data_IF_291285317198
#
_entry.id   IF_291285317198
#
_cell.length_a   1.000
_cell.length_b   1.000
_cell.length_c   1.000
_cell.angle_alpha   90.00
_cell.angle_beta   90.00
_cell.angle_gamma   90.00
#
_symmetry.space_group_name_H-M   'P 1'
#
loop_
_entity.id
_entity.type
_entity.pdbx_description
1 polymer ?
#
# COMPACT_ATOMS: atom_id res chain seq x y z
N UNK A 1 10.68 4.98 5.81
CA UNK A 1 9.32 4.99 6.02
C UNK A 1 8.75 4.38 4.92
N UNK A 2 7.64 3.54 4.18
CA UNK A 2 7.39 3.19 3.52
C UNK A 2 6.74 4.12 2.14
N UNK A 3 6.65 5.12 2.31
CA UNK A 3 6.14 6.30 1.47
C UNK A 3 7.07 7.40 1.09
N UNK A 4 8.68 7.11 1.47
CA UNK A 4 9.05 8.07 0.31
C UNK A 4 10.13 6.97 -0.69
N UNK A 5 9.56 7.30 -2.00
CA UNK A 5 10.14 6.14 -2.58
C UNK A 5 11.56 6.72 -3.78
N UNK A 6 12.21 8.25 -2.81
CA UNK A 6 13.11 8.72 -3.58
C UNK A 6 12.62 9.44 -4.62
N UNK A 7 13.58 10.44 -5.25
CA UNK A 7 13.37 11.76 -6.43
C UNK A 7 13.03 10.48 -7.44
N UNK A 8 13.84 9.69 -8.19
CA UNK A 8 13.83 8.68 -9.47
C UNK A 8 12.12 8.33 -9.02
N UNK A 9 11.38 8.14 -7.86
CA UNK A 9 10.45 7.26 -7.96
C UNK A 9 9.15 8.43 -8.73
N UNK A 10 9.66 9.63 -7.54
CA UNK A 10 8.67 10.74 -7.93
C UNK A 10 8.88 11.16 -9.39
N UNK A 11 10.00 11.19 -9.96
CA UNK A 11 9.95 11.79 -11.34
C UNK A 11 9.06 10.77 -12.25
N UNK A 12 9.32 9.77 -12.13
CA UNK A 12 9.15 8.93 -13.37
C UNK A 12 7.33 8.60 -13.46
N UNK A 13 7.20 8.14 -11.95
CA UNK A 13 5.41 8.30 -11.26
C UNK A 13 4.83 9.46 -11.59
N UNK A 14 5.03 10.93 -10.97
CA UNK A 14 4.02 11.91 -10.51
C UNK A 14 3.90 12.38 -12.29
N UNK A 15 4.05 12.42 -13.13
CA UNK A 15 3.85 12.71 -14.74
C UNK A 15 2.42 11.34 -15.32
N UNK A 16 2.71 10.73 -14.77
CA UNK A 16 2.38 9.10 -14.89
C UNK A 16 0.55 8.79 -14.46
N UNK A 17 1.11 9.08 -12.99
CA UNK A 17 -0.32 8.90 -11.99
C UNK A 17 -0.26 10.25 -11.26
N UNK A 18 -0.72 10.86 -11.41
CA UNK A 18 -1.59 12.03 -10.93
C UNK A 18 -2.77 11.94 -10.15
N UNK A 19 -3.51 12.49 -9.13
CA UNK A 19 -5.13 12.14 -8.57
C UNK A 19 -6.06 13.13 -10.05
N UNK A 20 -5.02 13.41 -10.94
CA UNK A 20 -6.00 13.68 -12.09
C UNK A 20 -7.05 12.12 -12.89
N UNK A 21 -5.47 11.54 -12.97
CA UNK A 21 -5.88 10.36 -13.94
C UNK A 21 -6.61 9.42 -13.12
N UNK A 22 -6.61 9.00 -11.75
CA UNK A 22 -7.06 8.24 -10.94
C UNK A 22 -8.58 8.85 -10.55
N UNK A 23 -8.92 9.99 -10.67
CA UNK A 23 -10.36 10.50 -9.69
C UNK A 23 -10.14 11.29 -8.57
N UNK A 24 -10.63 12.49 -8.32
CA UNK A 24 -10.42 13.38 -7.24
C UNK A 24 -11.11 12.58 -5.89
N UNK A 25 -11.87 11.49 -5.77
CA UNK A 25 -12.09 10.73 -4.60
C UNK A 25 -11.34 10.04 -4.15
N UNK A 26 -10.24 10.12 -4.32
CA UNK A 26 -8.76 9.31 -3.76
C UNK A 26 -7.85 10.06 -2.96
N UNK A 27 -8.25 11.63 -2.82
CA UNK A 27 -7.62 12.54 -2.58
C UNK A 27 -5.89 12.55 -2.75
N UNK A 28 -5.34 13.86 -2.17
CA UNK A 28 -3.91 14.18 -2.60
C UNK A 28 -3.10 14.13 -2.21
N UNK A 29 -3.21 13.19 -0.99
CA UNK A 29 -2.34 12.97 0.06
C UNK A 29 -1.99 11.12 -0.17
N UNK A 30 -2.29 10.74 -1.50
CA UNK A 30 -1.78 9.49 -2.11
C UNK A 30 -0.70 9.43 -2.52
N UNK A 31 0.05 8.38 -1.62
CA UNK A 31 1.44 7.50 -2.87
C UNK A 31 0.85 7.35 -4.00
N UNK A 32 0.69 8.14 -5.13
CA UNK A 32 0.25 7.59 -6.91
C UNK A 32 0.78 6.10 -7.21
N UNK A 33 2.56 6.65 -6.78
CA UNK A 33 3.37 5.51 -7.57
C UNK A 33 3.27 4.13 -6.41
N UNK A 34 3.07 4.27 -5.59
CA UNK A 34 2.60 2.94 -4.44
C UNK A 34 0.97 2.62 -4.94
N UNK A 35 0.34 3.35 -5.34
CA UNK A 35 -1.05 3.14 -6.03
C UNK A 35 -0.88 2.61 -7.32
N UNK A 36 -0.03 2.82 -8.31
CA UNK A 36 -0.26 2.38 -9.85
C UNK A 36 0.76 1.18 -9.30
N UNK A 37 2.01 0.82 -9.15
CA UNK A 37 2.49 -0.24 -8.88
C UNK A 37 1.48 -1.57 -7.95
N UNK A 38 1.03 -1.11 -7.09
CA UNK A 38 -0.38 -1.84 -6.47
C UNK A 38 -1.53 -2.56 -7.63
N UNK A 39 -1.89 -1.72 -8.26
CA UNK A 39 -2.74 -1.80 -9.40
C UNK A 39 -2.12 -2.87 -10.38
N UNK A 40 -0.88 -2.92 -10.39
CA UNK A 40 -0.17 -3.82 -11.50
C UNK A 40 -0.52 -5.63 -10.51
N UNK A 41 -0.45 -5.17 -9.01
CA UNK A 41 -0.10 -6.55 -8.55
C UNK A 41 -1.61 -6.80 -8.65
N UNK A 42 -2.80 -6.30 -8.67
CA UNK A 42 -4.12 -6.85 -8.64
C UNK A 42 -4.98 -7.04 -10.21
N UNK A 43 -4.43 -6.71 -11.45
CA UNK A 43 -4.27 -7.03 -12.57
C UNK A 43 -4.40 -8.47 -12.66
N UNK A 44 -3.26 -9.13 -12.05
CA UNK A 44 -2.75 -10.11 -11.81
C UNK A 44 -3.90 -11.34 -10.36
N UNK A 45 -4.66 -10.84 -10.49
CA UNK A 45 -5.66 -11.58 -9.05
C UNK A 45 -5.89 -13.08 -9.25
N UNK A 46 -4.65 -14.40 -8.98
CA UNK A 46 -4.90 -15.24 -8.78
C UNK A 46 -3.42 -15.63 -9.50
N UNK A 47 -2.59 -15.48 -9.64
CA UNK A 47 -1.20 -15.30 -9.60
C UNK A 47 -0.11 -15.12 -9.17
N UNK A 48 0.23 -14.82 -7.50
CA UNK A 48 1.40 -14.43 -6.90
C UNK A 48 2.64 -14.76 -7.22
N UNK A 49 3.02 -13.20 -8.27
CA UNK A 49 4.19 -12.48 -8.30
C UNK A 49 4.77 -12.00 -7.56
N UNK A 50 6.33 -12.02 -7.37
CA UNK A 50 7.01 -10.85 -7.10
C UNK A 50 7.20 -9.79 -7.45
N UNK A 51 7.45 -8.89 -6.18
CA UNK A 51 7.42 -6.96 -7.14
C UNK A 51 8.05 -7.20 -7.60
N UNK A 52 9.64 -8.16 -8.11
CA UNK A 52 10.53 -7.34 -8.69
C UNK A 52 9.62 -7.52 -10.41
N UNK A 53 8.84 -8.42 -10.61
CA UNK A 53 8.26 -8.87 -11.79
C UNK A 53 7.03 -7.56 -12.36
N UNK A 54 6.44 -7.38 -10.88
CA UNK A 54 5.55 -6.34 -11.09
C UNK A 54 6.50 -4.86 -11.01
N UNK A 55 7.30 -4.68 -10.78
CA UNK A 55 8.38 -3.30 -10.78
C UNK A 55 8.25 -3.53 -12.36
N UNK A 56 9.10 -4.87 -12.81
CA UNK A 56 9.55 -4.64 -14.31
C UNK A 56 8.51 -4.64 -15.29
N UNK A 57 7.31 -5.08 -15.16
CA UNK A 57 5.93 -4.80 -16.02
C UNK A 57 5.35 -3.07 -15.88
N UNK A 58 5.77 -2.77 -14.69
CA UNK A 58 5.03 -1.27 -14.16
C UNK A 58 6.20 -0.51 -14.63
N UNK A 59 7.41 -0.64 -14.94
CA UNK A 59 8.22 0.33 -15.73
C UNK A 59 8.20 0.18 -17.51
N UNK A 60 7.78 -0.98 -17.53
CA UNK A 60 7.44 -1.23 -18.83
C UNK A 60 6.17 -0.79 -19.84
N UNK A 61 5.33 0.03 -18.74
CA UNK A 61 4.38 0.79 -18.88
C UNK A 61 4.58 2.53 -18.94
N UNK A 62 5.67 2.46 -18.03
CA UNK A 62 6.49 3.91 -17.70
C UNK A 62 5.82 4.55 -16.41
N UNK A 63 5.28 3.68 -15.23
CA UNK A 63 4.18 3.87 -14.60
C UNK A 63 5.12 4.24 -13.23
N UNK A 64 6.40 3.60 -13.15
CA UNK A 64 7.42 3.37 -12.10
C UNK A 64 8.63 3.45 -12.96
N UNK A 65 9.49 3.75 -11.92
CA UNK A 65 11.35 3.48 -12.57
C UNK A 65 12.02 1.93 -12.70
N UNK A 66 12.48 1.57 -13.50
CA UNK A 66 13.29 0.13 -13.35
C UNK A 66 13.80 -0.41 -12.50
N UNK A 67 13.65 -1.55 -12.29
CA UNK A 67 14.01 -1.86 -11.00
C UNK A 67 15.88 -1.49 -10.78
N UNK A 68 16.50 -1.89 -11.93
CA UNK A 68 17.87 -1.14 -11.95
C UNK A 68 18.38 -0.13 -11.82
N UNK A 69 17.39 0.56 -11.86
CA UNK A 69 17.35 2.29 -11.99
C UNK A 69 17.35 2.68 -10.27
N UNK A 70 15.82 1.64 -9.63
CA UNK A 70 15.66 2.08 -8.08
C UNK A 70 14.66 1.18 -7.77
N UNK A 71 15.43 -0.05 -7.20
CA UNK A 71 14.70 -1.17 -6.83
C UNK A 71 13.76 -1.01 -5.80
N UNK A 72 12.08 -1.69 -5.42
CA UNK A 72 11.63 -1.20 -4.80
C UNK A 72 10.55 -2.60 -3.70
N UNK A 73 11.17 -2.74 -2.88
CA UNK A 73 10.28 -3.98 -2.27
C UNK A 73 9.36 -3.64 -0.61
N UNK A 74 8.40 -3.57 -1.05
CA UNK A 74 7.80 -2.95 -0.21
C UNK A 74 7.22 -3.88 1.07
N UNK A 75 7.23 -5.34 0.60
CA UNK A 75 6.61 -6.01 1.48
C UNK A 75 8.17 -6.50 2.64
N UNK A 76 7.84 -7.39 3.39
CA UNK A 76 9.14 -8.10 3.94
C UNK A 76 9.51 -9.39 3.03
N UNK A 77 8.24 -9.67 2.58
CA UNK A 77 8.13 -11.02 1.75
C UNK A 77 7.94 -10.40 0.13
N UNK A 78 8.88 -10.31 -0.72
CA UNK A 78 9.33 -9.38 -1.79
C UNK A 78 8.61 -10.40 -3.33
N UNK A 79 8.69 -12.04 -2.71
CA UNK A 79 8.24 -12.96 -3.51
C UNK A 79 6.53 -12.68 -3.32
N UNK A 80 5.62 -11.94 -2.36
CA UNK A 80 4.07 -11.82 -2.65
C UNK A 80 3.99 -10.47 -3.11
N UNK A 81 3.09 -10.38 -3.96
CA UNK A 81 2.83 -9.02 -3.49
C UNK A 81 0.91 -9.24 -3.42
N UNK A 82 0.62 -10.18 -2.91
CA UNK A 82 -0.92 -9.73 -1.85
C UNK A 82 -0.78 -9.71 -0.72
N UNK A 83 -2.05 -10.37 -0.06
CA UNK A 83 -2.29 -9.59 1.39
C UNK A 83 -1.04 -10.16 2.25
N UNK A 84 -0.76 -10.09 3.33
CA UNK A 84 0.36 -10.66 4.27
C UNK A 84 -0.04 -11.64 4.90
N UNK A 85 -1.49 -12.09 4.71
CA UNK A 85 -2.05 -13.40 5.18
C UNK A 85 -1.30 -14.42 3.94
N UNK A 86 -0.66 -14.29 3.38
CA UNK A 86 0.15 -14.65 2.25
C UNK A 86 1.67 -15.39 2.74
N UNK A 87 2.32 -13.77 4.00
CA UNK A 87 3.21 -14.33 4.02
C UNK A 87 3.38 -15.52 4.83
N UNK A 88 4.74 -16.51 5.06
CA UNK A 88 4.79 -17.20 6.45
C UNK A 88 4.87 -16.28 7.67
N UNK A 89 3.59 -16.32 8.16
CA UNK A 89 3.57 -16.22 9.82
C UNK A 89 5.25 -16.44 10.90
N UNK A 90 6.14 -15.75 10.14
CA UNK A 90 7.37 -16.27 11.21
C UNK A 90 7.24 -15.38 12.22
N UNK A 91 6.67 -15.99 13.17
CA UNK A 91 5.96 -15.31 14.64
C UNK A 91 7.33 -14.03 14.66
N UNK A 92 6.67 -13.03 15.04
CA UNK A 92 7.53 -12.07 16.03
C UNK A 92 7.86 -12.64 17.22
N UNK A 93 9.25 -12.60 17.64
CA UNK A 93 9.19 -13.56 19.54
C UNK A 93 8.66 -12.43 20.19
N UNK A 94 8.78 -12.83 21.25
CA UNK A 94 8.46 -12.09 22.49
C UNK A 94 9.10 -10.75 22.63
N UNK A 95 10.54 -10.86 21.90
CA UNK A 95 11.30 -9.81 22.24
C UNK A 95 10.87 -8.16 21.41
N UNK A 96 10.47 -8.84 20.07
CA UNK A 96 10.27 -8.02 18.75
C UNK A 96 8.97 -7.41 18.85
N UNK A 97 7.90 -8.34 19.58
CA UNK A 97 6.76 -7.28 20.26
C UNK A 97 6.95 -6.71 21.22
N UNK A 98 7.93 -6.66 22.24
CA UNK A 98 8.02 -5.80 23.14
C UNK A 98 8.47 -4.49 22.75
N UNK A 99 9.92 -4.96 22.14
CA UNK A 99 10.51 -3.65 21.21
C UNK A 99 9.52 -2.64 20.35
N UNK A 100 8.65 -3.31 19.57
CA UNK A 100 7.76 -2.72 18.43
C UNK A 100 6.36 -1.67 19.73
N UNK A 101 5.74 -2.52 20.55
CA UNK A 101 5.09 -1.64 21.51
C UNK A 101 5.42 -0.68 22.10
N UNK A 102 6.97 -0.33 22.76
CA UNK A 102 7.48 0.53 23.29
C UNK A 102 7.99 1.24 22.08
N UNK A 103 8.27 1.11 20.85
CA UNK A 103 8.32 2.17 19.83
C UNK A 103 7.22 2.97 19.46
N UNK A 104 6.10 2.05 19.57
CA UNK A 104 4.51 2.64 19.31
C UNK A 104 3.77 3.67 20.40
N UNK A 105 4.35 3.01 21.49
CA UNK A 105 4.11 3.98 22.70
C UNK A 105 4.68 5.13 22.82
N UNK A 106 5.99 5.14 22.19
CA UNK A 106 6.32 6.42 22.18
C UNK A 106 6.56 7.29 21.15
N UNK A 107 6.24 6.66 19.94
CA UNK A 107 5.78 7.49 18.91
C UNK A 107 4.22 8.03 17.87
N UNK A 108 3.65 7.06 18.88
CA UNK A 108 2.08 7.12 17.74
C UNK A 108 1.34 7.99 18.84
N UNK A 109 0.41 8.74 18.63
CA UNK A 109 -0.97 9.09 19.66
C UNK A 109 -2.21 8.80 19.08
N UNK A 110 -3.18 7.65 19.76
CA UNK A 110 -3.99 7.05 18.97
C UNK A 110 -5.40 8.04 19.73
N UNK A 111 -5.85 8.82 19.15
CA UNK A 111 -7.12 9.56 19.54
C UNK A 111 -8.48 8.67 18.81
N UNK A 112 -9.71 8.08 19.51
CA UNK A 112 -10.87 7.82 19.21
C UNK A 112 -11.89 8.73 19.26
N UNK A 113 -12.31 9.11 17.74
CA UNK A 113 -13.33 10.02 17.99
C UNK A 113 -14.97 9.30 18.05
N UNK A 114 -15.70 9.24 19.38
CA UNK A 114 -16.80 9.13 19.50
C UNK A 114 -17.60 9.79 18.56
N UNK A 115 -18.24 9.25 17.53
CA UNK A 115 -19.33 9.38 16.70
C UNK A 115 -20.88 9.14 17.49
N UNK A 116 -20.77 10.07 18.43
CA UNK A 116 -22.43 9.76 18.39
C UNK A 116 -23.71 9.09 17.85
N UNK A 117 -24.07 8.76 18.30
CA UNK A 117 -25.40 7.67 17.55
C UNK A 117 -26.09 9.21 16.11
N UNK A 118 -25.35 8.21 15.15
CA UNK A 118 -26.58 9.22 13.77
C UNK A 118 -27.75 8.76 13.88
N UNK A 119 -28.62 9.36 14.10
CA UNK A 119 -29.87 8.96 13.35
C UNK A 119 -30.68 8.59 11.96
N UNK A 120 -30.07 8.57 11.37
CA UNK A 120 -29.66 8.13 9.82
C UNK A 120 -28.83 6.84 9.24
N UNK A 121 -28.92 5.48 9.95
CA UNK A 121 -28.86 4.26 8.70
C UNK A 121 -30.16 4.16 8.18
N UNK A 122 -30.64 5.43 6.90
CA UNK A 122 -31.60 4.75 6.33
C UNK A 122 -31.24 3.57 5.35
N UNK A 123 -31.09 2.35 5.55
CA UNK A 123 -31.09 1.12 4.69
C UNK A 123 -32.02 0.39 5.12
N UNK A 124 -33.24 0.01 4.58
CA UNK A 124 -34.09 -0.85 4.45
C UNK A 124 -33.36 -2.27 4.32
N UNK A 125 -33.01 -3.42 5.17
CA UNK A 125 -32.85 -4.78 5.52
C UNK A 125 -34.59 -5.24 4.79
N UNK A 126 -34.48 -5.29 3.50
CA UNK A 126 -35.64 -6.34 2.86
C UNK A 126 -35.22 -7.86 3.29
N UNK A 127 -35.59 -7.98 4.07
CA UNK A 127 -35.45 -10.11 4.58
C UNK A 127 -36.66 -10.37 3.79
N UNK A 128 -36.32 -11.11 2.96
CA UNK A 128 -37.22 -11.85 2.52
C UNK A 128 -37.27 -13.81 3.38
#
# INVERSE_FOLDING_TARGET
VPWDPGVMWRTACQMKNSPRQHGRRDGDDRNWCWVALKAQCRSDLGAPRPWSDIQHRAAELGVVPSRDASAYSPLASPALCDRALHEPTGGFGARERAAALRWFDQHVAVYSVGVGPSRRRRGRARVR
#
